data_IF_276288581550
#
_entry.id   IF_276288581550
#
_cell.length_a   1.000
_cell.length_b   1.000
_cell.length_c   1.000
_cell.angle_alpha   90.00
_cell.angle_beta   90.00
_cell.angle_gamma   90.00
#
_symmetry.space_group_name_H-M   'P 1'
#
loop_
_entity.id
_entity.type
_entity.pdbx_description
1 polymer ?
#
# COMPACT_ATOMS: atom_id res chain seq x y z
N UNK A 1 -40.27 46.00 -42.32
CA UNK A 1 -39.83 46.18 -41.17
C UNK A 1 -39.19 45.77 -40.74
N UNK A 2 -37.51 45.72 -40.47
CA UNK A 2 -36.62 46.64 -39.85
C UNK A 2 -37.26 46.39 -37.63
N UNK A 3 -36.07 45.40 -37.56
CA UNK A 3 -34.47 45.63 -37.45
C UNK A 3 -34.46 46.28 -36.14
N UNK A 4 -34.25 45.60 -35.26
CA UNK A 4 -33.45 45.87 -33.80
C UNK A 4 -33.27 44.30 -33.16
N UNK A 5 -32.34 44.14 -32.30
CA UNK A 5 -30.75 44.57 -31.95
C UNK A 5 -29.91 43.65 -31.70
N UNK A 6 -28.88 43.58 -32.11
CA UNK A 6 -27.80 43.29 -31.78
C UNK A 6 -27.58 43.60 -30.22
N UNK A 7 -27.25 42.85 -29.32
CA UNK A 7 -26.01 43.09 -28.17
C UNK A 7 -25.43 42.30 -27.63
N UNK A 8 -24.15 42.33 -28.07
CA UNK A 8 -22.86 42.42 -27.07
C UNK A 8 -23.37 42.49 -25.90
N UNK A 9 -22.18 41.50 -25.41
CA UNK A 9 -22.32 41.12 -23.98
C UNK A 9 -20.48 40.26 -23.32
N UNK A 10 -19.59 40.46 -24.15
CA UNK A 10 -18.32 39.91 -23.58
C UNK A 10 -18.33 39.90 -22.11
N UNK A 11 -18.06 38.94 -21.44
CA UNK A 11 -17.59 39.27 -19.90
C UNK A 11 -16.32 38.30 -19.63
N UNK A 12 -15.64 39.02 -19.95
CA UNK A 12 -14.15 38.95 -18.94
C UNK A 12 -13.83 37.88 -18.58
N UNK A 13 -12.31 37.32 -19.29
CA UNK A 13 -11.03 36.48 -18.81
C UNK A 13 -10.42 37.13 -17.69
N UNK A 14 -10.98 36.90 -16.63
CA UNK A 14 -9.96 37.29 -15.35
C UNK A 14 -9.26 35.84 -14.82
N UNK A 15 -7.89 36.22 -15.19
CA UNK A 15 -6.26 35.78 -15.17
C UNK A 15 -6.44 36.49 -13.61
N UNK A 16 -6.75 35.68 -12.49
CA UNK A 16 -5.47 36.13 -11.21
C UNK A 16 -4.79 35.49 -10.97
N UNK A 17 -3.60 35.49 -11.54
CA UNK A 17 -2.01 35.50 -11.40
C UNK A 17 -1.68 35.95 -10.06
N UNK A 18 -1.80 35.29 -8.54
CA UNK A 18 -1.07 35.56 -7.75
C UNK A 18 0.69 35.31 -7.19
N UNK A 19 1.31 36.25 -7.84
CA UNK A 19 2.85 35.82 -7.40
C UNK A 19 3.38 35.90 -6.02
N UNK A 20 3.47 35.88 -5.10
CA UNK A 20 4.56 36.47 -3.48
C UNK A 20 5.22 34.86 -3.26
N UNK A 21 6.40 34.71 -2.67
CA UNK A 21 7.21 35.23 -2.30
C UNK A 21 8.22 33.60 -2.64
N UNK A 22 9.48 33.90 -2.72
CA UNK A 22 10.62 32.82 -2.40
C UNK A 22 10.36 32.85 -0.80
N UNK A 23 10.78 31.33 -0.55
CA UNK A 23 11.35 31.07 1.09
C UNK A 23 12.55 30.45 1.04
N UNK A 24 13.68 31.00 0.80
CA UNK A 24 14.86 30.45 0.85
C UNK A 24 15.03 29.70 2.39
N UNK A 25 14.73 28.41 2.45
CA UNK A 25 15.53 27.78 3.85
C UNK A 25 16.21 26.65 3.50
N UNK A 26 17.73 26.54 3.65
CA UNK A 26 18.64 25.64 3.79
C UNK A 26 19.29 25.33 4.76
N UNK A 27 18.41 24.20 5.25
CA UNK A 27 19.26 23.25 6.61
C UNK A 27 19.01 21.60 5.75
N UNK A 28 20.06 21.08 5.87
CA UNK A 28 20.64 19.96 6.22
C UNK A 28 20.15 19.07 6.90
N UNK A 29 19.51 17.26 6.56
CA UNK A 29 19.75 16.26 6.90
C UNK A 29 19.75 15.13 5.94
N UNK A 30 20.39 14.98 4.95
CA UNK A 30 20.36 14.09 4.16
C UNK A 30 21.08 12.82 5.66
N UNK A 31 20.53 11.65 5.72
CA UNK A 31 20.91 10.82 6.16
C UNK A 31 20.40 9.51 5.59
N UNK A 32 20.53 9.14 4.19
CA UNK A 32 20.15 8.02 3.21
C UNK A 32 20.99 7.03 4.32
N UNK A 33 20.34 5.78 4.50
CA UNK A 33 21.00 4.31 5.00
C UNK A 33 21.35 3.86 3.29
N UNK A 34 22.83 4.02 3.59
CA UNK A 34 23.46 3.42 2.85
C UNK A 34 23.31 1.69 2.52
N UNK A 35 22.91 1.55 1.20
CA UNK A 35 22.14 0.33 0.82
C UNK A 35 23.79 -0.49 1.36
N UNK A 36 23.78 -1.60 2.37
CA UNK A 36 24.59 -2.56 2.93
C UNK A 36 24.49 -3.73 1.56
N UNK A 37 25.06 -3.65 0.50
CA UNK A 37 25.03 -4.45 -0.25
C UNK A 37 25.77 -5.72 0.44
N UNK A 38 25.18 -6.86 0.78
CA UNK A 38 25.93 -7.91 1.77
C UNK A 38 26.55 -8.12 0.48
N UNK A 39 27.78 -8.10 0.69
CA UNK A 39 28.64 -8.93 -0.08
C UNK A 39 28.77 -10.77 0.46
N UNK A 40 28.03 -11.00 0.04
CA UNK A 40 28.32 -12.68 0.26
C UNK A 40 29.81 -12.51 -0.20
N UNK A 41 30.40 -13.00 0.52
CA UNK A 41 32.01 -13.80 0.88
C UNK A 41 31.92 -14.94 0.23
N UNK A 42 31.92 -15.32 -1.06
CA UNK A 42 32.41 -16.41 -1.15
C UNK A 42 33.02 -17.04 0.06
N UNK A 43 32.97 -18.28 0.75
CA UNK A 43 33.93 -18.96 1.70
C UNK A 43 34.39 -20.66 1.03
N UNK A 44 35.40 -20.38 0.45
CA UNK A 44 36.17 -21.71 -0.17
C UNK A 44 35.20 -22.50 0.87
N UNK A 45 35.13 -23.64 0.04
CA UNK A 45 34.61 -24.85 0.08
C UNK A 45 35.77 -25.90 0.28
N UNK A 46 36.49 -25.79 1.62
CA UNK A 46 37.34 -26.22 2.30
C UNK A 46 36.53 -27.88 2.75
N UNK A 47 36.78 -28.98 2.07
CA UNK A 47 35.59 -30.28 2.03
C UNK A 47 36.11 -31.21 3.33
N UNK A 48 37.36 -31.01 3.66
CA UNK A 48 37.71 -31.84 5.29
C UNK A 48 38.53 -30.75 5.96
N UNK A 49 37.80 -30.62 7.04
CA UNK A 49 38.21 -29.67 8.65
C UNK A 49 37.18 -29.65 9.56
N UNK A 50 36.37 -29.86 9.32
CA UNK A 50 35.52 -30.24 10.93
C UNK A 50 34.23 -31.16 11.37
N UNK A 51 34.70 -31.86 11.14
CA UNK A 51 34.29 -33.21 11.64
C UNK A 51 34.67 -33.49 12.63
N UNK A 52 34.52 -33.66 14.18
CA UNK A 52 34.41 -33.83 15.38
C UNK A 52 34.28 -32.99 16.58
N UNK A 53 33.55 -32.72 16.24
CA UNK A 53 31.88 -32.27 17.51
C UNK A 53 30.94 -32.25 17.24
N UNK A 54 30.23 -32.70 16.46
CA UNK A 54 28.92 -33.18 16.22
C UNK A 54 28.13 -34.92 16.57
N UNK A 55 29.10 -35.97 17.39
CA UNK A 55 28.40 -37.06 17.04
C UNK A 55 27.59 -37.42 18.56
N UNK A 56 28.28 -36.70 19.33
CA UNK A 56 27.50 -36.56 20.86
C UNK A 56 26.21 -35.84 21.55
N UNK A 57 25.85 -35.06 20.50
CA UNK A 57 24.29 -33.98 20.50
C UNK A 57 22.93 -35.04 19.74
N UNK A 58 23.21 -36.09 19.05
CA UNK A 58 22.33 -36.73 18.21
C UNK A 58 22.00 -37.86 19.55
N UNK A 59 22.32 -38.19 20.46
CA UNK A 59 22.22 -39.24 21.19
C UNK A 59 21.56 -38.75 22.11
N UNK A 60 20.63 -37.81 22.74
CA UNK A 60 19.95 -37.31 23.45
C UNK A 60 18.92 -36.24 22.70
N UNK A 61 18.32 -36.80 21.73
CA UNK A 61 16.93 -36.61 21.20
C UNK A 61 15.91 -37.63 21.96
N UNK A 62 15.58 -36.81 23.42
CA UNK A 62 14.12 -36.87 23.93
C UNK A 62 13.54 -37.08 23.20
N UNK A 63 13.02 -38.57 23.68
CA UNK A 63 11.45 -39.09 22.75
C UNK A 63 10.96 -38.03 22.65
N UNK A 64 9.77 -37.60 21.81
CA UNK A 64 9.17 -36.51 21.94
C UNK A 64 7.69 -37.32 22.94
N UNK A 65 7.33 -36.76 23.96
CA UNK A 65 6.61 -37.23 24.60
C UNK A 65 5.43 -37.70 24.09
N UNK A 66 5.28 -38.92 24.66
CA UNK A 66 4.51 -40.09 24.10
C UNK A 66 3.21 -39.25 24.80
N UNK A 67 2.47 -38.39 23.68
CA UNK A 67 1.46 -37.68 23.76
C UNK A 67 0.16 -38.47 22.69
N UNK A 68 -0.32 -39.20 23.42
CA UNK A 68 -1.33 -39.55 22.08
C UNK A 68 -1.69 -38.47 21.12
N UNK A 69 -2.19 -38.80 19.79
CA UNK A 69 -2.58 -38.29 19.26
C UNK A 69 -3.96 -37.12 19.79
N UNK A 70 -4.68 -38.18 20.26
CA UNK A 70 -5.84 -37.42 20.88
C UNK A 70 -5.84 -36.03 21.60
N UNK A 71 -4.37 -36.70 22.79
CA UNK A 71 -3.99 -35.41 23.72
C UNK A 71 -3.54 -34.29 22.69
N UNK A 72 -2.38 -34.65 21.49
CA UNK A 72 -2.14 -33.32 20.61
C UNK A 72 -3.45 -32.60 19.99
N UNK A 73 -4.39 -33.35 19.38
CA UNK A 73 -5.06 -32.54 19.22
C UNK A 73 -6.42 -32.11 19.94
N UNK A 74 -6.46 -32.43 21.43
CA UNK A 74 -7.00 -31.92 22.42
C UNK A 74 -6.36 -30.42 22.61
N UNK A 75 -5.35 -30.07 22.94
CA UNK A 75 -4.44 -29.63 22.55
C UNK A 75 -4.91 -28.50 21.81
N UNK A 76 -4.20 -29.00 20.69
CA UNK A 76 -4.26 -27.72 19.32
C UNK A 76 -6.09 -27.56 18.76
N UNK A 77 -6.94 -28.41 19.64
CA UNK A 77 -8.44 -28.12 19.83
C UNK A 77 -8.64 -26.63 20.66
N UNK A 78 -8.11 -26.96 21.88
CA UNK A 78 -8.17 -25.88 22.82
C UNK A 78 -7.68 -24.29 22.42
N UNK A 79 -6.13 -24.44 22.12
CA UNK A 79 -5.52 -23.26 21.11
C UNK A 79 -5.97 -22.46 20.26
N UNK A 80 -7.01 -23.45 19.14
CA UNK A 80 -7.55 -23.08 18.29
C UNK A 80 -8.78 -22.11 18.61
N UNK A 81 -9.14 -22.71 19.91
CA UNK A 81 -11.06 -22.07 20.00
C UNK A 81 -9.75 -20.86 21.07
N UNK A 82 -9.35 -20.80 22.08
CA UNK A 82 -8.52 -19.35 22.90
C UNK A 82 -8.17 -18.58 21.83
N UNK A 83 -7.55 -19.11 20.79
CA UNK A 83 -7.18 -18.04 19.62
C UNK A 83 -7.98 -17.42 18.77
N UNK A 84 -9.41 -18.21 18.73
CA UNK A 84 -10.66 -17.74 17.79
C UNK A 84 -11.63 -16.87 18.86
N UNK A 85 -10.99 -17.28 19.63
CA UNK A 85 -11.81 -16.10 20.87
C UNK A 85 -10.71 -14.54 20.69
N UNK A 86 -9.49 -14.30 20.99
CA UNK A 86 -9.05 -13.45 20.82
C UNK A 86 -8.27 -12.78 19.81
N UNK A 87 -8.83 -13.59 18.51
CA UNK A 87 -8.57 -12.93 17.29
C UNK A 87 -9.57 -13.22 16.57
N UNK A 88 -11.43 -13.15 16.69
CA UNK A 88 -12.38 -13.52 15.76
C UNK A 88 -12.04 -13.15 14.17
N UNK A 89 -12.57 -14.60 13.51
CA UNK A 89 -12.37 -14.18 12.32
C UNK A 89 -13.39 -12.97 11.10
N UNK A 90 -12.69 -12.50 10.48
CA UNK A 90 -12.80 -10.83 10.22
C UNK A 90 -14.17 -10.25 9.91
N UNK A 91 -14.98 -9.90 10.05
CA UNK A 91 -16.30 -9.61 10.41
C UNK A 91 -16.56 -9.00 9.09
N UNK A 92 -17.60 -8.36 8.35
CA UNK A 92 -17.66 -7.70 7.37
C UNK A 92 -17.84 -6.27 7.13
N UNK A 93 -17.21 -5.66 8.23
CA UNK A 93 -17.07 -4.55 8.94
C UNK A 93 -14.81 -4.72 9.13
N UNK A 94 -14.41 -5.61 9.08
CA UNK A 94 -13.09 -5.66 9.19
C UNK A 94 -12.97 -5.31 8.05
N UNK A 95 -11.67 -3.73 8.23
CA UNK A 95 -10.61 -3.24 7.48
C UNK A 95 -11.80 -1.96 6.67
N UNK A 96 -12.73 -2.26 7.50
CA UNK A 96 -13.60 -0.79 7.18
C UNK A 96 -14.03 -0.04 8.51
N UNK A 97 -13.54 -0.50 9.43
CA UNK A 97 -13.37 -0.10 10.78
C UNK A 97 -12.35 0.91 11.28
N UNK A 98 -12.38 2.15 12.01
CA UNK A 98 -11.18 2.44 12.69
C UNK A 98 -11.71 3.20 14.16
N UNK A 99 -10.77 2.58 14.91
CA UNK A 99 -11.03 3.11 16.53
C UNK A 99 -10.26 4.49 16.24
N UNK A 100 -11.08 4.99 17.16
CA UNK A 100 -11.38 6.72 17.62
C UNK A 100 -10.81 6.86 18.42
N UNK A 101 -9.65 7.82 18.87
CA UNK A 101 -8.81 7.99 19.76
C UNK A 101 -9.37 9.32 20.59
N UNK A 102 -8.74 8.87 22.01
CA UNK A 102 -9.49 10.03 22.97
C UNK A 102 -9.04 11.99 22.96
N UNK A 103 -8.10 12.03 21.97
CA UNK A 103 -7.79 13.09 22.26
C UNK A 103 -8.21 14.12 21.19
N UNK A 104 -7.91 15.60 21.37
CA UNK A 104 -8.86 16.63 21.06
C UNK A 104 -9.58 16.36 19.36
N UNK A 105 -8.63 16.22 18.34
CA UNK A 105 -8.54 16.03 16.81
C UNK A 105 -8.73 14.26 16.95
N UNK A 106 -8.83 13.68 17.87
CA UNK A 106 -9.21 12.44 17.57
C UNK A 106 -10.29 11.82 16.29
N UNK A 107 -11.78 12.38 16.31
CA UNK A 107 -12.69 11.86 15.47
C UNK A 107 -12.24 12.70 13.98
N UNK A 108 -11.77 13.94 14.07
CA UNK A 108 -11.53 14.42 12.77
C UNK A 108 -10.83 14.00 12.26
N UNK A 109 -9.53 13.11 12.65
CA UNK A 109 -8.49 12.39 12.28
C UNK A 109 -9.12 10.48 12.01
N UNK A 110 -9.83 10.09 12.89
CA UNK A 110 -10.19 9.04 12.58
C UNK A 110 -11.23 9.19 11.29
N UNK A 111 -12.00 10.04 10.85
CA UNK A 111 -12.93 10.37 9.66
C UNK A 111 -12.26 10.40 8.48
N UNK A 112 -10.86 11.02 8.80
CA UNK A 112 -10.38 11.23 7.63
C UNK A 112 -9.64 9.90 7.27
N UNK A 113 -8.96 9.04 8.24
CA UNK A 113 -8.68 7.73 8.30
C UNK A 113 -9.38 6.92 7.23
N UNK A 114 -10.57 7.20 7.96
CA UNK A 114 -11.36 6.47 7.18
C UNK A 114 -11.68 6.40 5.89
N UNK A 115 -12.14 7.56 5.63
CA UNK A 115 -11.78 8.39 3.91
C UNK A 115 -11.02 7.31 3.35
N UNK A 116 -9.73 7.07 3.80
CA UNK A 116 -8.80 7.04 2.78
C UNK A 116 -8.85 5.16 3.00
N UNK A 117 -9.31 4.82 3.86
CA UNK A 117 -9.74 3.19 4.04
C UNK A 117 -10.52 2.92 2.73
N UNK A 118 -11.61 3.68 3.10
CA UNK A 118 -12.56 3.44 1.74
C UNK A 118 -12.59 3.79 0.46
N UNK A 119 -11.18 4.64 0.16
CA UNK A 119 -10.89 5.55 -1.52
C UNK A 119 -9.89 4.29 -1.28
N UNK A 120 -8.59 3.63 -0.70
CA UNK A 120 -7.44 2.31 -1.23
C UNK A 120 -8.77 1.22 -1.59
N UNK A 121 -9.89 1.04 -0.58
CA UNK A 121 -10.61 -0.26 -1.23
C UNK A 121 -11.54 0.06 -1.90
N UNK A 122 -11.87 0.67 -2.51
CA UNK A 122 -12.31 1.77 -4.05
C UNK A 122 -14.32 1.35 -3.62
N UNK A 123 -14.41 1.18 -1.87
CA UNK A 123 -15.58 0.74 -1.87
C UNK A 123 -16.79 1.78 -2.64
N UNK A 124 -16.53 2.94 -2.43
CA UNK A 124 -17.20 4.06 -3.01
C UNK A 124 -17.40 4.46 -4.53
N UNK A 125 -16.54 3.91 -5.11
CA UNK A 125 -16.19 3.53 -6.57
C UNK A 125 -17.27 2.39 -6.71
N UNK A 126 -17.10 1.44 -6.42
CA UNK A 126 -17.83 0.03 -6.20
C UNK A 126 -19.29 -0.02 -5.76
N UNK A 127 -19.73 0.75 -5.23
CA UNK A 127 -20.90 0.93 -4.80
C UNK A 127 -21.90 1.49 -5.85
N UNK A 128 -21.16 3.20 -6.58
CA UNK A 128 -21.77 3.82 -7.48
C UNK A 128 -21.85 3.16 -9.25
N UNK A 129 -20.61 1.95 -9.37
CA UNK A 129 -20.80 0.95 -10.23
C UNK A 129 -22.21 0.29 -10.05
N UNK A 130 -21.99 -0.13 -9.54
CA UNK A 130 -23.03 -1.48 -8.73
C UNK A 130 -24.70 -0.94 -9.31
N UNK A 131 -24.98 0.10 -8.11
CA UNK A 131 -25.98 0.66 -8.43
C UNK A 131 -26.97 0.50 -9.75
N UNK A 132 -26.27 0.34 -10.98
CA UNK A 132 -26.80 -0.15 -12.01
C UNK A 132 -26.18 -0.66 -12.63
N UNK A 133 -26.71 -2.12 -13.44
CA UNK A 133 -26.27 -2.96 -14.57
C UNK A 133 -25.45 -2.66 -15.40
N UNK A 134 -23.73 -3.08 -15.60
CA UNK A 134 -23.14 -2.76 -16.52
C UNK A 134 -23.24 -4.47 -17.53
N UNK A 135 -23.59 -4.09 -18.72
CA UNK A 135 -23.52 -4.76 -20.13
C UNK A 135 -22.23 -5.68 -19.44
N UNK A 136 -21.80 -7.10 -19.45
CA UNK A 136 -20.76 -7.67 -19.72
C UNK A 136 -19.70 -7.06 -20.88
N UNK A 137 -20.15 -6.91 -21.85
CA UNK A 137 -19.15 -6.23 -23.32
C UNK A 137 -18.79 -4.98 -22.73
N UNK A 138 -19.71 -3.86 -22.13
CA UNK A 138 -19.21 -2.32 -21.45
C UNK A 138 -18.40 -2.69 -20.75
N UNK A 139 -18.45 -3.68 -19.42
CA UNK A 139 -17.74 -3.96 -18.47
C UNK A 139 -16.31 -3.92 -18.72
N UNK A 140 -16.12 -5.41 -20.28
CA UNK A 140 -14.86 -5.61 -20.30
C UNK A 140 -13.96 -4.40 -20.91
N UNK A 141 -14.57 -3.64 -21.84
CA UNK A 141 -13.81 -2.60 -22.67
C UNK A 141 -13.41 -1.53 -21.63
N UNK A 142 -14.57 -1.28 -20.57
CA UNK A 142 -14.12 -0.10 -19.72
C UNK A 142 -12.67 -0.61 -18.74
N UNK A 143 -12.91 -1.61 -18.21
CA UNK A 143 -11.37 -2.39 -17.50
C UNK A 143 -10.32 -2.26 -17.98
N UNK A 144 -10.59 -2.62 -19.63
CA UNK A 144 -9.25 -3.03 -20.91
C UNK A 144 -8.77 -1.27 -20.60
N UNK A 145 -9.79 -0.10 -20.89
CA UNK A 145 -9.23 0.82 -21.21
C UNK A 145 -8.85 1.79 -19.73
N UNK A 146 -9.30 0.94 -18.62
CA UNK A 146 -8.90 1.87 -17.73
C UNK A 146 -7.25 1.29 -17.20
N UNK A 147 -6.93 -0.25 -17.70
CA UNK A 147 -5.98 -0.94 -17.45
C UNK A 147 -4.89 -0.28 -17.93
N UNK A 148 -5.14 -0.09 -19.11
CA UNK A 148 -4.17 0.76 -20.37
C UNK A 148 -3.81 2.13 -20.20
N UNK A 149 -4.99 2.97 -19.60
CA UNK A 149 -4.30 4.24 -19.00
C UNK A 149 -3.68 4.05 -17.60
N UNK A 150 -3.76 3.17 -16.76
CA UNK A 150 -2.88 3.09 -15.85
C UNK A 150 -1.08 2.99 -15.95
N UNK A 151 -1.31 1.80 -17.42
CA UNK A 151 0.42 1.33 -17.53
C UNK A 151 0.40 2.76 -17.91
N UNK A 152 0.01 3.14 -19.07
CA UNK A 152 0.08 4.60 -19.92
C UNK A 152 0.85 5.36 -18.77
N UNK A 153 0.02 6.12 -18.10
CA UNK A 153 0.51 6.88 -16.83
C UNK A 153 1.82 6.63 -15.68
N UNK A 154 2.04 4.87 -16.05
CA UNK A 154 3.15 4.34 -15.07
C UNK A 154 4.31 4.66 -15.98
N UNK A 155 4.41 4.25 -17.38
CA UNK A 155 5.40 4.97 -18.28
C UNK A 155 5.80 5.80 -18.71
N UNK A 156 4.62 6.97 -18.69
CA UNK A 156 5.13 8.02 -18.55
C UNK A 156 5.96 8.76 -17.32
N UNK A 157 5.52 8.40 -16.40
CA UNK A 157 6.18 8.50 -15.05
C UNK A 157 7.36 8.67 -14.86
N UNK A 158 7.94 7.24 -15.12
CA UNK A 158 9.05 6.41 -15.33
C UNK A 158 9.97 7.09 -16.72
N UNK A 159 9.49 7.49 -17.72
CA UNK A 159 10.41 8.29 -17.96
C UNK A 159 10.77 9.65 -17.88
N UNK A 160 9.52 10.77 -17.45
CA UNK A 160 9.82 11.79 -16.72
C UNK A 160 10.59 11.94 -15.88
N UNK A 161 10.89 10.65 -14.38
CA UNK A 161 11.35 10.62 -13.52
C UNK A 161 12.92 10.50 -13.89
N UNK A 162 13.45 9.73 -14.64
CA UNK A 162 14.23 9.58 -15.88
C UNK A 162 14.66 11.11 -15.93
N UNK A 163 13.63 11.43 -16.82
CA UNK A 163 14.37 12.89 -17.46
C UNK A 163 14.93 14.00 -16.15
N UNK A 164 14.17 14.16 -15.11
CA UNK A 164 14.40 14.36 -13.94
C UNK A 164 15.38 14.31 -13.30
N UNK A 165 15.88 12.86 -13.03
CA UNK A 165 17.53 12.47 -12.54
C UNK A 165 18.35 12.83 -13.68
N UNK A 166 18.67 13.05 -14.55
CA UNK A 166 19.37 13.66 -15.78
C UNK A 166 19.62 14.91 -15.46
N UNK A 167 18.55 15.63 -15.60
CA UNK A 167 18.80 17.03 -15.24
C UNK A 167 19.50 17.16 -13.90
N UNK A 168 18.61 16.50 -13.12
CA UNK A 168 19.46 16.84 -11.64
C UNK A 168 20.67 16.54 -11.29
N UNK A 169 21.87 15.79 -12.65
CA UNK A 169 22.99 15.05 -12.08
C UNK A 169 23.75 16.68 -12.61
N UNK A 170 23.15 17.47 -13.81
CA UNK A 170 23.73 18.62 -14.53
C UNK A 170 24.09 18.37 -15.95
N UNK A 171 23.51 17.08 -16.42
CA UNK A 171 23.94 17.24 -17.83
C UNK A 171 22.68 18.54 -18.40
#
# INVERSE_FOLDING_TARGET
MQGVSHLFGQLSKRCLTSALPHASNATKFLRSPAASYIQTRLQSTSPFGHVTNQVNRISRAAEPPQTTPQERWAVKSRMALENAIASPPADAYAGRSIKVMSNENGLASALKNLNDVLSRNRVRQQVRSSERHEKKGVKRRRLQSERWRKQFANEVRKKVQLVMKIRDRGA
#
